data_IF_621740108323
#
_entry.id   IF_621740108323
#
_cell.length_a   1.000
_cell.length_b   1.000
_cell.length_c   1.000
_cell.angle_alpha   90.00
_cell.angle_beta   90.00
_cell.angle_gamma   90.00
#
_symmetry.space_group_name_H-M   'P 1'
#
loop_
_entity.id
_entity.type
_entity.pdbx_description
1 polymer ?
#
# COMPACT_ATOMS: atom_id res chain seq x y z
N UNK A 1 -7.09 20.02 5.09
CA UNK A 1 -5.52 18.63 5.09
C UNK A 1 -6.17 17.73 6.09
N UNK A 2 -5.69 16.56 6.57
CA UNK A 2 -5.86 16.29 7.48
C UNK A 2 -4.27 16.40 8.29
N UNK A 3 -4.84 16.12 9.44
CA UNK A 3 -3.24 15.47 10.22
C UNK A 3 -2.49 14.20 9.65
N UNK A 4 -3.51 13.47 9.13
CA UNK A 4 -2.64 12.30 8.82
C UNK A 4 -1.83 12.58 7.57
N UNK A 5 -2.27 13.89 6.44
CA UNK A 5 -1.40 14.03 5.45
C UNK A 5 -0.87 15.30 6.31
N UNK A 6 -0.87 15.83 6.60
CA UNK A 6 0.40 16.92 7.65
C UNK A 6 1.58 15.47 7.95
N UNK A 7 1.27 15.22 8.36
CA UNK A 7 2.20 14.47 9.29
C UNK A 7 2.97 13.14 7.88
N UNK A 8 2.37 12.99 7.08
CA UNK A 8 3.14 12.18 6.03
C UNK A 8 3.80 12.97 4.98
N UNK A 9 3.14 14.35 4.95
CA UNK A 9 4.00 15.57 3.95
C UNK A 9 5.16 15.88 4.57
N UNK A 10 5.21 16.42 6.45
CA UNK A 10 6.43 16.48 7.20
C UNK A 10 7.19 15.39 7.36
N UNK A 11 7.04 13.87 7.18
CA UNK A 11 7.83 12.92 7.01
C UNK A 11 8.69 12.84 5.87
N UNK A 12 7.96 12.88 4.77
CA UNK A 12 8.38 13.19 3.22
C UNK A 12 9.61 14.04 3.19
N UNK A 13 9.20 15.25 3.56
CA UNK A 13 10.15 16.82 3.90
C UNK A 13 11.55 16.57 4.45
N UNK A 14 11.19 15.29 5.49
CA UNK A 14 12.55 15.13 6.67
C UNK A 14 13.19 14.26 5.54
N UNK A 15 12.71 13.44 4.53
CA UNK A 15 13.12 12.03 3.95
C UNK A 15 13.60 12.77 3.08
N UNK A 16 13.21 13.78 1.73
CA UNK A 16 14.22 14.30 0.43
C UNK A 16 15.68 14.26 0.44
N UNK A 17 15.97 13.91 -0.79
CA UNK A 17 17.34 13.92 -1.13
C UNK A 17 18.29 15.26 -0.53
N UNK A 18 19.04 15.32 -0.52
CA UNK A 18 20.08 16.65 -0.12
C UNK A 18 20.53 17.15 -1.60
N UNK A 19 20.31 18.32 -1.79
CA UNK A 19 21.14 18.73 -2.92
C UNK A 19 21.92 19.25 -3.07
N UNK A 20 22.99 19.05 -1.70
CA UNK A 20 24.57 19.22 -1.53
C UNK A 20 25.56 18.12 -1.41
N UNK A 21 24.86 16.90 -1.23
CA UNK A 21 25.51 15.86 -1.50
C UNK A 21 24.62 14.86 -2.02
N UNK A 22 24.86 14.30 -3.45
CA UNK A 22 24.06 13.71 -4.32
C UNK A 22 24.16 12.07 -3.80
N UNK A 23 24.12 11.26 -2.50
CA UNK A 23 23.80 10.39 -2.13
C UNK A 23 23.30 9.96 -0.17
N UNK A 24 22.72 11.40 0.05
CA UNK A 24 22.13 11.14 1.40
C UNK A 24 20.95 11.54 1.45
N UNK A 25 20.16 11.07 2.57
CA UNK A 25 18.81 11.71 2.79
C UNK A 25 19.36 12.45 3.57
N UNK A 26 18.06 13.72 3.88
CA UNK A 26 18.09 14.57 4.80
C UNK A 26 18.40 14.51 6.37
N UNK A 27 17.79 12.92 6.35
CA UNK A 27 17.51 12.44 7.66
C UNK A 27 18.89 11.95 8.24
N UNK A 28 20.11 11.99 7.45
CA UNK A 28 21.41 11.19 7.58
C UNK A 28 21.32 9.96 7.47
N UNK A 29 20.69 9.53 6.39
CA UNK A 29 20.69 7.97 6.05
C UNK A 29 21.25 8.40 5.00
N UNK A 30 22.61 7.16 4.74
CA UNK A 30 23.48 7.13 3.40
C UNK A 30 22.85 6.06 2.46
N UNK A 31 23.16 5.81 1.65
CA UNK A 31 22.58 4.87 0.48
C UNK A 31 23.98 3.66 0.24
N UNK A 32 23.61 2.44 0.90
CA UNK A 32 24.55 1.42 0.38
C UNK A 32 24.24 1.18 -1.11
N UNK A 33 24.78 1.72 -2.23
CA UNK A 33 24.37 1.07 -3.36
C UNK A 33 24.35 -0.11 -4.03
N UNK A 34 25.36 -0.59 -4.08
CA UNK A 34 25.33 -2.29 -4.19
C UNK A 34 25.58 -2.71 -5.26
N UNK A 35 24.22 -2.94 -6.54
CA UNK A 35 24.12 -3.00 -7.79
C UNK A 35 23.07 -2.03 -8.11
N UNK A 36 22.40 -1.28 -6.91
CA UNK A 36 20.97 -0.68 -7.31
C UNK A 36 21.55 0.65 -7.76
N UNK A 37 20.33 1.50 -8.24
CA UNK A 37 20.46 2.98 -8.20
C UNK A 37 20.19 3.93 -6.91
N UNK A 38 20.86 4.94 -6.70
CA UNK A 38 20.71 6.13 -5.51
C UNK A 38 19.17 5.89 -5.37
N UNK A 39 18.70 6.49 -6.77
CA UNK A 39 17.06 6.96 -6.88
C UNK A 39 16.14 5.88 -5.80
N UNK A 40 16.69 4.53 -6.21
CA UNK A 40 15.60 3.00 -6.08
C UNK A 40 15.77 2.57 -4.32
N UNK A 41 17.41 3.09 -3.98
CA UNK A 41 17.87 2.79 -2.67
C UNK A 41 17.29 4.02 -1.77
N UNK A 42 16.99 5.29 -2.20
CA UNK A 42 16.30 5.80 -1.30
C UNK A 42 15.08 6.37 -1.25
N UNK A 43 14.50 5.59 -2.69
CA UNK A 43 12.66 5.27 -2.57
C UNK A 43 12.31 4.02 -1.92
N UNK A 44 13.27 3.29 -1.63
CA UNK A 44 13.37 1.70 -0.58
C UNK A 44 13.40 2.23 1.01
N UNK A 45 14.18 3.29 1.45
CA UNK A 45 14.83 3.89 2.59
C UNK A 45 13.23 4.78 3.31
N UNK A 46 12.63 5.79 2.13
CA UNK A 46 11.53 6.32 2.63
C UNK A 46 10.60 5.06 2.29
N UNK A 47 10.16 4.36 1.89
CA UNK A 47 9.28 3.24 2.38
C UNK A 47 9.30 2.84 3.62
N UNK A 48 10.39 2.36 3.59
CA UNK A 48 10.42 1.31 5.57
C UNK A 48 10.51 2.82 6.52
N UNK A 49 10.67 4.07 6.15
CA UNK A 49 10.43 4.97 7.18
C UNK A 49 8.78 5.34 7.81
N UNK A 50 8.15 5.39 6.24
CA UNK A 50 6.81 5.28 6.49
C UNK A 50 6.09 4.37 6.91
N UNK A 51 6.85 2.83 6.49
CA UNK A 51 6.31 1.81 7.09
C UNK A 51 6.48 1.41 8.19
N UNK A 52 7.30 2.42 9.08
CA UNK A 52 7.73 2.06 10.56
C UNK A 52 6.99 2.84 11.51
N UNK A 53 5.86 4.30 10.60
CA UNK A 53 5.17 4.82 11.34
C UNK A 53 3.95 3.82 12.17
N UNK A 54 3.54 3.70 13.22
CA UNK A 54 2.50 2.67 14.00
C UNK A 54 1.14 2.78 13.71
N UNK A 55 0.99 4.20 12.35
CA UNK A 55 -0.53 4.60 11.61
C UNK A 55 -0.58 5.26 10.29
N UNK A 56 0.87 4.34 9.91
CA UNK A 56 0.92 4.82 8.34
C UNK A 56 1.25 3.16 7.49
N UNK A 57 0.20 3.20 6.45
CA UNK A 57 0.45 1.82 5.70
C UNK A 57 0.81 1.84 4.51
N UNK A 58 2.66 1.71 3.91
CA UNK A 58 2.50 1.61 2.44
C UNK A 58 2.71 -0.02 2.40
N UNK A 59 1.46 -0.17 1.36
CA UNK A 59 0.72 -1.63 0.98
C UNK A 59 1.37 -1.29 -0.83
N UNK A 60 2.85 -2.14 -0.76
CA UNK A 60 3.00 -2.50 -1.97
C UNK A 60 2.12 -3.40 -2.56
N UNK A 61 1.13 -2.78 -3.95
CA UNK A 61 0.02 -3.72 -4.42
C UNK A 61 0.88 -4.85 -5.03
N UNK A 62 0.26 -6.42 -4.75
CA UNK A 62 0.98 -7.42 -5.16
C UNK A 62 0.54 -7.47 -6.53
N UNK A 63 1.57 -8.57 -7.44
CA UNK A 63 0.60 -8.93 -8.96
C UNK A 63 -0.57 -9.25 -9.01
N UNK A 64 -1.38 -8.63 -10.24
CA UNK A 64 -2.48 -9.07 -10.58
C UNK A 64 -2.40 -10.07 -10.59
N UNK A 65 -3.84 -11.11 -10.69
CA UNK A 65 -3.74 -12.62 -11.08
C UNK A 65 -3.56 -12.36 -12.35
N UNK A 66 -2.74 -13.15 -13.17
CA UNK A 66 -2.99 -13.70 -14.74
C UNK A 66 -4.35 -13.90 -15.35
N UNK A 67 -4.45 -12.85 -16.28
CA UNK A 67 -5.71 -12.68 -17.23
C UNK A 67 -5.61 -13.83 -18.06
N UNK A 68 -7.12 -14.46 -18.41
CA UNK A 68 -7.73 -15.18 -19.37
C UNK A 68 -8.18 -14.43 -20.42
N UNK A 69 -8.41 -14.92 -21.43
CA UNK A 69 -9.02 -14.45 -22.90
C UNK A 69 -10.12 -13.60 -22.83
N UNK A 70 -11.10 -14.26 -21.57
CA UNK A 70 -12.29 -14.04 -21.29
C UNK A 70 -12.75 -12.88 -20.34
N UNK A 71 -11.83 -12.66 -19.22
CA UNK A 71 -11.49 -11.77 -18.37
C UNK A 71 -12.22 -9.85 -18.18
N UNK A 72 -13.23 -10.17 -17.94
CA UNK A 72 -13.48 -8.96 -17.82
C UNK A 72 -12.92 -7.76 -17.27
N UNK A 73 -11.96 -7.97 -15.93
CA UNK A 73 -11.34 -7.24 -14.70
C UNK A 73 -10.24 -7.76 -14.39
N UNK A 74 -9.54 -6.58 -14.24
CA UNK A 74 -7.97 -7.18 -13.07
C UNK A 74 -7.98 -7.12 -12.05
N UNK A 75 -7.73 -8.50 -11.35
CA UNK A 75 -8.46 -9.00 -10.32
C UNK A 75 -6.55 -9.33 -9.30
N UNK A 76 -6.76 -9.32 -8.11
CA UNK A 76 -6.28 -9.42 -6.88
C UNK A 76 -6.52 -10.52 -6.15
N UNK A 77 -5.77 -11.09 -5.38
CA UNK A 77 -6.71 -12.30 -4.35
C UNK A 77 -7.04 -13.92 -5.27
N UNK A 78 -6.69 -15.06 -4.27
CA UNK A 78 -7.15 -16.27 -4.67
C UNK A 78 -8.44 -16.58 -4.67
N UNK A 79 -9.29 -17.69 -5.51
CA UNK A 79 -10.72 -17.89 -5.53
C UNK A 79 -10.49 -18.73 -3.83
N UNK A 80 -9.35 -19.10 -3.36
CA UNK A 80 -9.61 -20.15 -2.40
C UNK A 80 -10.29 -19.87 -1.04
N UNK A 81 -10.70 -18.69 -0.97
CA UNK A 81 -11.84 -18.86 0.18
C UNK A 81 -13.32 -17.50 -0.54
N UNK A 82 -13.37 -17.73 -1.89
CA UNK A 82 -14.45 -17.07 -2.90
C UNK A 82 -14.43 -15.57 -2.56
N UNK A 83 -13.09 -15.00 -2.10
CA UNK A 83 -13.10 -13.84 -2.20
C UNK A 83 -12.31 -12.63 -2.98
N UNK A 84 -12.63 -11.99 -4.01
CA UNK A 84 -12.10 -11.39 -5.16
C UNK A 84 -12.02 -10.12 -5.09
N UNK A 85 -10.71 -9.39 -5.38
CA UNK A 85 -11.11 -7.86 -5.56
C UNK A 85 -10.72 -7.51 -6.79
N UNK A 86 -11.21 -6.29 -7.63
CA UNK A 86 -10.84 -5.53 -8.91
C UNK A 86 -11.65 -4.78 -9.58
N UNK A 87 -10.85 -4.32 -10.77
CA UNK A 87 -11.12 -2.95 -11.38
C UNK A 87 -12.03 -3.73 -12.56
N UNK A 88 -13.15 -3.73 -13.13
CA UNK A 88 -13.95 -4.56 -14.01
C UNK A 88 -13.53 -3.01 -15.07
N UNK A 89 -13.44 -4.14 -16.30
CA UNK A 89 -13.25 -3.30 -17.53
C UNK A 89 -14.10 -2.14 -17.91
N UNK A 90 -15.61 -2.52 -17.72
CA UNK A 90 -16.63 -1.56 -17.89
C UNK A 90 -16.68 -0.41 -16.73
N UNK A 91 -16.20 -0.88 -15.47
CA UNK A 91 -16.47 0.18 -14.76
C UNK A 91 -15.18 0.71 -13.65
N UNK A 92 -13.53 1.45 -14.84
CA UNK A 92 -12.18 1.19 -14.36
C UNK A 92 -12.47 2.02 -13.93
N UNK A 93 -13.33 3.21 -13.14
CA UNK A 93 -13.10 3.91 -12.37
C UNK A 93 -13.66 3.50 -10.89
N UNK A 94 -14.37 2.47 -10.66
CA UNK A 94 -14.63 1.77 -9.12
C UNK A 94 -14.19 0.59 -8.83
N UNK A 95 -14.38 0.35 -7.78
CA UNK A 95 -13.68 -1.39 -7.20
C UNK A 95 -14.93 -1.88 -6.93
N UNK A 96 -14.57 -3.16 -7.76
CA UNK A 96 -15.21 -4.28 -7.43
C UNK A 96 -14.88 -5.19 -6.25
N UNK A 97 -15.50 -6.00 -5.18
CA UNK A 97 -15.09 -6.90 -4.72
C UNK A 97 -16.19 -8.34 -5.12
N UNK A 98 -15.85 -9.31 -5.13
CA UNK A 98 -16.51 -10.47 -5.17
C UNK A 98 -16.29 -11.20 -4.28
N UNK A 99 -17.72 -12.02 -3.53
CA UNK A 99 -17.81 -13.00 -2.75
C UNK A 99 -18.30 -13.98 -3.18
N UNK A 100 -18.36 -15.55 -3.16
CA UNK A 100 -18.60 -16.80 -3.63
C UNK A 100 -19.22 -16.36 -5.51
N UNK A 101 -17.97 -15.57 -5.97
CA UNK A 101 -18.24 -15.13 -7.73
C UNK A 101 -19.12 -14.21 -7.20
N UNK A 102 -19.94 -13.66 -6.59
CA UNK A 102 -20.87 -12.76 -6.82
C UNK A 102 -20.71 -11.60 -6.91
N UNK A 103 -20.54 -10.73 -7.86
CA UNK A 103 -20.04 -9.38 -7.71
C UNK A 103 -21.16 -8.33 -6.42
N UNK A 104 -20.46 -7.65 -5.32
CA UNK A 104 -21.58 -7.00 -4.70
C UNK A 104 -21.35 -5.41 -5.45
N UNK A 105 -22.06 -4.34 -4.99
CA UNK A 105 -22.18 -3.13 -5.57
C UNK A 105 -20.91 -2.87 -5.76
N UNK A 106 -20.39 -2.02 -6.88
CA UNK A 106 -19.01 -1.05 -6.85
C UNK A 106 -18.90 -0.68 -6.16
N UNK A 107 -17.94 -0.05 -5.68
CA UNK A 107 -17.52 1.22 -4.36
C UNK A 107 -16.65 2.03 -5.53
N UNK A 108 -16.29 3.34 -4.85
CA UNK A 108 -15.56 4.54 -5.43
C UNK A 108 -14.56 4.29 -5.01
N UNK A 109 -13.73 4.82 -5.63
CA UNK A 109 -11.96 4.87 -4.94
C UNK A 109 -11.95 4.67 -3.42
N UNK A 110 -13.13 5.65 -3.11
CA UNK A 110 -12.84 6.74 -1.62
C UNK A 110 -13.30 5.41 -0.88
N UNK A 111 -14.44 4.80 -1.03
CA UNK A 111 -15.24 3.93 -0.21
C UNK A 111 -14.30 2.48 0.12
N UNK A 112 -13.83 2.41 -0.90
CA UNK A 112 -12.77 0.77 -1.09
C UNK A 112 -11.36 1.53 0.21
N UNK A 113 -10.84 2.64 -0.04
CA UNK A 113 -9.73 3.42 0.99
C UNK A 113 -10.39 3.31 2.50
N UNK A 114 -11.31 3.37 2.67
CA UNK A 114 -12.21 3.33 3.89
C UNK A 114 -12.10 2.31 4.43
N UNK A 115 -12.71 1.37 3.70
CA UNK A 115 -12.93 0.18 3.84
C UNK A 115 -11.35 -0.68 4.45
N UNK A 116 -10.73 -0.77 3.32
CA UNK A 116 -9.11 -1.06 3.44
C UNK A 116 -8.32 -0.82 4.90
N UNK A 117 -8.84 0.60 5.10
CA UNK A 117 -8.02 1.66 5.97
C UNK A 117 -8.35 0.51 7.42
N UNK A 118 -9.81 0.53 7.94
CA UNK A 118 -10.62 -0.67 8.56
C UNK A 118 -9.73 -2.39 8.99
N UNK A 119 -9.68 -2.32 7.43
CA UNK A 119 -9.36 -3.80 7.33
C UNK A 119 -7.83 -3.52 7.77
N UNK A 120 -6.98 -2.83 7.75
CA UNK A 120 -5.73 -2.51 8.13
C UNK A 120 -5.30 -2.78 9.47
N UNK A 121 -6.25 -1.34 10.29
CA UNK A 121 -6.23 -1.81 11.09
C UNK A 121 -6.68 -2.60 12.50
N UNK A 122 -7.68 -3.54 11.77
CA UNK A 122 -8.01 -4.39 12.77
C UNK A 122 -7.27 -5.51 12.67
N UNK A 123 -6.28 -5.82 11.13
CA UNK A 123 -5.00 -6.84 10.91
C UNK A 123 -4.06 -6.36 12.36
N UNK A 124 -3.50 -5.04 12.49
CA UNK A 124 -2.43 -4.15 13.22
C UNK A 124 -2.82 -5.08 14.64
N UNK A 125 -4.39 -4.29 15.07
CA UNK A 125 -4.77 -4.75 16.36
C UNK A 125 -4.26 -6.58 16.54
N UNK A 126 -4.88 -7.30 15.60
CA UNK A 126 -4.64 -8.59 15.81
C UNK A 126 -3.25 -9.49 16.66
N UNK A 127 -2.31 -8.25 15.43
CA UNK A 127 -1.07 -8.89 15.89
C UNK A 127 -0.49 -8.26 16.95
N UNK A 128 -0.82 -7.51 17.52
CA UNK A 128 -0.88 -6.95 19.36
C UNK A 128 -0.71 -7.29 20.01
N UNK A 129 -2.34 -8.46 19.98
CA UNK A 129 -2.71 -9.52 20.81
C UNK A 129 -2.07 -10.62 20.92
N UNK A 130 -0.96 -10.93 19.60
CA UNK A 130 -0.89 -11.97 19.99
C UNK A 130 0.96 -11.63 20.37
N UNK A 131 1.76 -10.31 20.17
CA UNK A 131 3.02 -10.20 21.10
C UNK A 131 3.31 -9.80 22.53
N UNK A 132 1.68 -9.35 23.30
CA UNK A 132 1.70 -9.01 24.87
C UNK A 132 1.48 -10.60 25.62
N UNK A 133 1.26 -11.72 24.75
CA UNK A 133 0.62 -13.13 25.66
C UNK A 133 1.63 -14.39 25.97
N UNK A 134 2.82 -13.66 25.44
CA UNK A 134 4.06 -14.93 26.11
C UNK A 134 5.24 -14.00 27.20
#
# INVERSE_FOLDING_TARGET
MSAVEDRLAATLAKHQFSYFNEVDCRCGWVADLGDCSLAQAHAAHVAAVIASSDDLAVIELPKPNEREDDDTATTWGEAYNNLQVGVHDEYADQVQVWVDYEPIEPWSPREAVEFASHLLAAAKAAEGVTSDGE
#
